data_IF_170482154153
#
_entry.id   IF_170482154153
#
_cell.length_a   1.000
_cell.length_b   1.000
_cell.length_c   1.000
_cell.angle_alpha   90.00
_cell.angle_beta   90.00
_cell.angle_gamma   90.00
#
_symmetry.space_group_name_H-M   'P 1'
#
loop_
_entity.id
_entity.type
_entity.pdbx_description
1 polymer ?
#
# COMPACT_ATOMS: atom_id res chain seq x y z
N UNK A 1 2.74 9.85 -21.03
CA UNK A 1 2.26 9.90 -19.87
C UNK A 1 0.53 9.68 -19.63
N UNK A 2 -0.01 11.52 -20.60
CA UNK A 2 -1.17 11.41 -21.50
C UNK A 2 -1.73 9.57 -22.16
N UNK A 3 -0.99 8.69 -22.84
CA UNK A 3 -1.49 7.44 -23.64
C UNK A 3 -1.59 6.82 -22.51
N UNK A 4 -0.99 6.42 -21.29
CA UNK A 4 -1.27 5.58 -20.35
C UNK A 4 -2.37 6.04 -19.50
N UNK A 5 -2.64 6.84 -19.30
CA UNK A 5 -3.67 7.73 -18.79
C UNK A 5 -4.80 6.91 -19.07
N UNK A 6 -5.14 7.22 -21.14
CA UNK A 6 -6.05 6.79 -22.01
C UNK A 6 -6.68 5.68 -21.79
N UNK A 7 -5.59 4.54 -21.06
CA UNK A 7 -5.44 2.82 -21.24
C UNK A 7 -6.37 2.54 -20.16
N UNK A 8 -6.09 3.42 -18.96
CA UNK A 8 -6.99 2.85 -17.84
C UNK A 8 -8.33 2.68 -17.75
N UNK A 9 -9.40 1.83 -17.15
CA UNK A 9 -10.20 1.99 -16.98
C UNK A 9 -10.55 3.03 -16.26
N UNK A 10 -12.19 3.33 -16.75
CA UNK A 10 -12.77 4.46 -15.95
C UNK A 10 -12.16 4.29 -14.57
N UNK A 11 -12.09 5.53 -13.53
CA UNK A 11 -11.70 5.34 -12.68
C UNK A 11 -10.52 4.89 -12.05
N UNK A 12 -9.77 4.37 -12.73
CA UNK A 12 -8.23 3.65 -12.42
C UNK A 12 -7.09 4.73 -12.10
N UNK A 13 -6.16 4.63 -11.53
CA UNK A 13 -4.85 5.21 -11.19
C UNK A 13 -4.10 5.03 -11.88
N UNK A 14 -3.12 5.91 -11.84
CA UNK A 14 -1.88 5.85 -12.61
C UNK A 14 -0.88 6.73 -11.42
N UNK A 15 0.53 5.85 -11.17
CA UNK A 15 1.55 6.70 -10.68
C UNK A 15 2.60 7.33 -11.52
N UNK A 16 2.89 8.03 -11.75
CA UNK A 16 4.08 8.08 -12.80
C UNK A 16 5.23 9.39 -12.35
N UNK A 17 6.67 8.74 -12.76
CA UNK A 17 8.13 9.07 -12.22
C UNK A 17 8.18 10.13 -13.26
N UNK A 18 8.52 11.26 -12.99
CA UNK A 18 8.30 12.32 -14.12
C UNK A 18 9.75 13.77 -13.27
N UNK A 19 10.82 14.37 -14.59
CA UNK A 19 11.85 14.86 -13.85
C UNK A 19 10.92 16.56 -13.21
N UNK A 20 11.56 16.47 -12.64
CA UNK A 20 11.15 18.15 -12.02
C UNK A 20 10.43 19.34 -12.78
N UNK A 21 11.17 19.37 -14.08
CA UNK A 21 11.48 20.33 -14.69
C UNK A 21 9.87 20.03 -15.13
N UNK A 22 8.82 19.14 -14.99
CA UNK A 22 7.60 18.95 -16.05
C UNK A 22 6.82 19.59 -15.09
N UNK A 23 7.40 19.90 -14.15
CA UNK A 23 6.49 20.70 -13.17
C UNK A 23 5.36 21.82 -13.38
N UNK A 24 6.86 22.61 -13.93
CA UNK A 24 6.96 24.15 -13.90
C UNK A 24 7.46 24.50 -15.50
N UNK A 25 7.50 23.96 -16.35
CA UNK A 25 8.30 24.13 -17.67
C UNK A 25 7.28 24.96 -18.35
N UNK A 26 8.05 26.54 -19.07
CA UNK A 26 7.81 27.36 -19.33
C UNK A 26 7.06 26.75 -21.03
N UNK A 27 7.59 25.91 -21.17
CA UNK A 27 6.88 25.56 -22.61
C UNK A 27 5.47 25.37 -22.76
N UNK A 28 5.14 25.88 -23.85
CA UNK A 28 3.64 26.17 -24.22
C UNK A 28 3.21 24.96 -24.21
N UNK A 29 3.65 24.01 -24.47
CA UNK A 29 3.42 22.33 -24.78
C UNK A 29 2.90 21.85 -23.47
N UNK A 30 4.16 21.62 -22.54
CA UNK A 30 4.13 21.35 -21.26
C UNK A 30 2.89 22.09 -20.30
N UNK A 31 2.87 23.00 -20.37
CA UNK A 31 2.07 24.37 -19.82
C UNK A 31 0.30 23.62 -20.10
N UNK A 32 0.19 23.04 -21.59
CA UNK A 32 -1.24 23.06 -22.44
C UNK A 32 -1.02 21.66 -21.55
N UNK A 33 -0.06 20.90 -21.56
CA UNK A 33 -0.61 19.40 -21.12
C UNK A 33 -1.06 19.53 -19.53
N UNK A 34 -0.33 20.39 -18.63
CA UNK A 34 -0.63 20.47 -17.06
C UNK A 34 -2.12 21.11 -16.97
N UNK A 35 -2.47 22.01 -17.53
CA UNK A 35 -3.74 22.73 -17.68
C UNK A 35 -4.80 21.76 -18.07
N UNK A 36 -4.42 20.90 -19.45
CA UNK A 36 -5.44 19.74 -19.61
C UNK A 36 -5.91 18.81 -18.50
N UNK A 37 -4.49 18.47 -18.03
CA UNK A 37 -4.49 17.39 -16.81
C UNK A 37 -5.60 18.21 -15.57
N UNK A 38 -4.99 19.22 -15.25
CA UNK A 38 -5.70 19.64 -13.98
C UNK A 38 -7.54 20.28 -14.06
N UNK A 39 -7.39 20.92 -15.42
CA UNK A 39 -8.82 21.02 -15.53
C UNK A 39 -10.04 19.92 -15.97
N UNK A 40 -9.25 18.88 -15.84
CA UNK A 40 -10.08 17.11 -16.01
C UNK A 40 -10.30 16.78 -15.04
N UNK A 41 -9.68 17.32 -13.98
CA UNK A 41 -9.49 16.96 -12.43
C UNK A 41 -9.39 15.61 -12.35
N UNK A 42 -7.89 15.75 -13.14
CA UNK A 42 -7.44 14.01 -13.45
C UNK A 42 -5.95 14.04 -12.95
N UNK A 43 -5.33 14.96 -12.20
CA UNK A 43 -4.58 15.34 -11.63
C UNK A 43 -4.66 15.25 -9.94
N UNK A 44 -4.69 13.82 -9.28
CA UNK A 44 -4.95 13.97 -7.80
C UNK A 44 -3.84 14.10 -6.98
N UNK A 45 -2.66 13.87 -7.21
CA UNK A 45 -1.44 14.23 -6.05
C UNK A 45 -0.19 14.46 -6.44
N UNK A 46 0.76 15.53 -6.16
CA UNK A 46 2.17 15.50 -6.82
C UNK A 46 3.11 15.36 -5.71
N UNK A 47 4.41 14.04 -5.36
CA UNK A 47 5.19 14.58 -4.38
C UNK A 47 6.10 14.63 -5.20
N UNK A 48 7.59 15.42 -4.88
CA UNK A 48 8.68 15.93 -5.01
C UNK A 48 9.50 15.15 -4.09
N UNK A 49 10.51 14.08 -4.83
CA UNK A 49 11.29 13.21 -3.57
C UNK A 49 12.88 13.90 -3.79
N UNK A 50 13.57 13.88 -2.86
CA UNK A 50 14.60 14.28 -2.86
C UNK A 50 15.81 14.07 -3.93
N UNK A 51 16.52 15.16 -3.97
CA UNK A 51 17.50 15.08 -5.01
C UNK A 51 18.80 14.18 -4.89
N UNK A 52 19.41 13.52 -5.61
CA UNK A 52 20.72 12.03 -5.55
C UNK A 52 19.65 10.59 -4.91
N UNK A 53 18.46 10.51 -4.91
CA UNK A 53 17.69 8.65 -4.67
C UNK A 53 18.38 8.14 -5.86
N UNK A 54 18.81 8.44 -7.26
CA UNK A 54 18.97 7.33 -7.76
C UNK A 54 20.36 7.31 -8.51
N UNK A 55 21.33 6.20 -8.65
CA UNK A 55 22.59 5.85 -8.99
C UNK A 55 23.21 6.43 -9.83
N UNK A 56 22.17 6.42 -10.70
CA UNK A 56 22.50 6.93 -12.16
C UNK A 56 22.56 8.07 -13.00
N UNK A 57 21.94 8.94 -11.71
CA UNK A 57 20.97 10.22 -12.53
C UNK A 57 21.28 11.08 -10.97
N UNK A 58 21.40 12.30 -11.45
CA UNK A 58 21.03 13.76 -10.24
C UNK A 58 19.85 14.37 -10.24
N UNK A 59 19.13 13.75 -11.68
CA UNK A 59 17.81 14.75 -12.03
C UNK A 59 16.79 14.81 -10.86
N UNK A 60 16.49 15.63 -9.79
CA UNK A 60 15.24 15.62 -9.45
C UNK A 60 14.00 14.81 -9.99
N UNK A 61 13.45 14.10 -9.63
CA UNK A 61 12.02 14.26 -9.73
C UNK A 61 10.88 14.02 -8.85
N UNK A 62 9.33 13.78 -9.19
CA UNK A 62 8.43 13.88 -8.61
C UNK A 62 7.36 12.46 -9.52
N UNK A 63 6.63 11.66 -8.34
CA UNK A 63 5.57 10.98 -8.18
C UNK A 63 3.86 12.12 -8.71
N UNK A 64 3.82 11.70 -9.96
CA UNK A 64 2.29 12.14 -10.15
C UNK A 64 1.18 10.70 -9.81
N UNK A 65 -0.08 11.32 -9.39
CA UNK A 65 -0.48 10.48 -9.16
C UNK A 65 -1.94 10.96 -10.32
N UNK A 66 -2.77 10.41 -11.03
CA UNK A 66 -3.47 10.78 -11.65
C UNK A 66 -4.48 9.74 -11.69
N UNK A 67 -6.20 9.82 -12.25
CA UNK A 67 -6.61 9.08 -12.30
C UNK A 67 -7.92 9.36 -13.68
N UNK A 68 -7.71 8.68 -14.44
CA UNK A 68 -8.90 8.30 -15.19
C UNK A 68 -10.42 8.27 -15.26
N UNK A 69 -10.89 9.37 -14.85
CA UNK A 69 -12.62 10.06 -14.35
C UNK A 69 -12.15 11.27 -13.91
N UNK A 70 -13.11 11.96 -14.26
CA UNK A 70 -13.22 13.51 -13.35
C UNK A 70 -13.47 13.28 -12.06
N UNK A 71 -12.93 13.57 -11.27
CA UNK A 71 -13.12 13.77 -9.75
C UNK A 71 -14.37 14.45 -9.47
N UNK A 72 -15.14 14.41 -8.52
CA UNK A 72 -15.98 14.83 -7.93
C UNK A 72 -15.66 15.95 -7.08
N UNK A 73 -14.14 15.73 -6.71
CA UNK A 73 -13.51 16.98 -5.78
C UNK A 73 -12.09 17.03 -7.11
N UNK A 74 -11.87 18.40 -7.12
CA UNK A 74 -11.28 18.92 -8.13
C UNK A 74 -10.02 19.59 -7.00
N UNK A 75 -9.89 19.17 -5.70
CA UNK A 75 -8.46 19.57 -4.93
C UNK A 75 -7.49 18.64 -5.27
N UNK A 76 -6.39 19.66 -4.83
CA UNK A 76 -4.89 18.51 -5.62
C UNK A 76 -4.09 18.51 -4.31
N UNK A 77 -3.24 17.17 -3.71
CA UNK A 77 -2.73 17.18 -3.18
C UNK A 77 -1.03 17.27 -3.52
N UNK A 78 -0.19 18.34 -3.11
CA UNK A 78 0.85 18.19 -3.18
C UNK A 78 1.63 18.10 -1.67
N UNK A 79 2.74 17.33 -1.87
CA UNK A 79 3.86 17.06 -0.94
C UNK A 79 4.84 17.10 -1.22
N UNK A 80 5.70 17.54 -0.27
CA UNK A 80 7.24 18.13 -0.69
C UNK A 80 8.00 17.54 0.64
N UNK A 81 8.97 16.32 -0.29
CA UNK A 81 9.55 15.17 0.27
C UNK A 81 11.13 15.64 0.07
N UNK A 82 11.47 17.02 -0.47
CA UNK A 82 12.99 17.11 -1.02
C UNK A 82 13.64 17.13 0.37
N UNK A 83 13.10 17.53 1.29
CA UNK A 83 13.93 17.77 2.39
C UNK A 83 14.36 16.46 3.08
N UNK A 84 13.65 15.65 3.19
CA UNK A 84 13.63 13.67 3.66
C UNK A 84 14.98 13.26 3.41
N UNK A 85 15.12 12.09 3.70
CA UNK A 85 16.39 11.17 3.82
C UNK A 85 18.01 11.54 4.39
N UNK A 86 18.38 10.75 3.99
CA UNK A 86 19.83 11.20 4.77
C UNK A 86 20.70 10.40 3.93
N UNK A 87 21.59 11.40 3.87
CA UNK A 87 23.02 11.17 2.69
C UNK A 87 24.15 10.20 2.97
N UNK A 88 23.62 8.67 2.61
CA UNK A 88 24.16 7.89 2.42
C UNK A 88 25.55 7.92 1.63
N UNK A 89 25.85 8.85 0.97
CA UNK A 89 27.16 9.61 0.63
C UNK A 89 27.24 10.83 0.07
N UNK A 90 28.20 11.36 -0.67
CA UNK A 90 28.18 12.84 -0.98
C UNK A 90 27.45 12.75 -2.21
N UNK A 91 27.03 11.38 -2.78
CA UNK A 91 26.49 11.60 -4.40
C UNK A 91 25.13 10.84 -3.97
N UNK A 92 24.65 10.11 -2.91
CA UNK A 92 23.65 9.25 -3.01
C UNK A 92 22.58 9.71 -1.64
N UNK A 93 21.74 9.85 -1.44
CA UNK A 93 20.68 10.44 -0.56
C UNK A 93 19.48 8.98 -0.63
N UNK A 94 19.41 8.30 0.92
CA UNK A 94 17.98 7.58 1.06
C UNK A 94 17.06 8.11 1.71
N UNK A 95 15.64 7.68 1.52
CA UNK A 95 14.73 7.46 2.34
C UNK A 95 14.77 6.48 3.45
N UNK A 96 14.57 6.60 4.55
CA UNK A 96 14.00 6.05 5.50
C UNK A 96 12.91 5.60 5.69
N UNK A 97 12.71 4.38 6.54
CA UNK A 97 11.30 3.89 6.23
C UNK A 97 10.10 4.94 7.19
N UNK A 98 10.71 6.15 7.95
CA UNK A 98 10.51 7.07 8.55
C UNK A 98 9.55 7.89 7.45
N UNK A 99 11.21 7.91 6.86
CA UNK A 99 10.62 9.77 5.79
C UNK A 99 9.16 8.71 4.61
N UNK A 100 9.92 7.96 4.34
CA UNK A 100 8.46 6.91 3.08
C UNK A 100 7.41 6.61 3.98
N UNK A 101 7.13 6.10 5.28
CA UNK A 101 5.84 6.12 5.99
C UNK A 101 5.38 7.48 6.27
N UNK A 102 6.10 8.74 6.25
CA UNK A 102 5.51 9.99 6.47
C UNK A 102 4.71 10.57 4.95
N UNK A 103 5.40 9.79 4.24
CA UNK A 103 4.81 10.53 2.93
C UNK A 103 3.64 9.96 2.34
N UNK A 104 3.65 8.30 2.37
CA UNK A 104 2.52 7.77 2.86
C UNK A 104 1.08 8.17 3.69
N UNK A 105 1.69 8.51 4.68
CA UNK A 105 0.61 9.18 5.68
C UNK A 105 0.07 10.28 5.28
N UNK A 106 0.91 11.20 4.60
CA UNK A 106 0.54 12.55 4.40
C UNK A 106 -0.78 12.22 2.78
N UNK A 107 -0.56 11.26 2.00
CA UNK A 107 -1.33 11.10 1.24
C UNK A 107 -2.90 10.23 1.62
N UNK A 108 -2.56 9.04 2.29
CA UNK A 108 -3.40 8.34 3.06
C UNK A 108 -4.61 9.19 4.20
N UNK A 109 -4.02 10.07 4.77
CA UNK A 109 -5.07 11.46 5.33
C UNK A 109 -5.91 12.08 4.79
N UNK A 110 -5.02 12.64 3.69
CA UNK A 110 -5.71 13.35 2.33
C UNK A 110 -6.93 12.57 1.70
N UNK A 111 -6.70 11.72 1.41
CA UNK A 111 -7.56 10.54 0.69
C UNK A 111 -8.67 10.42 1.52
N UNK A 112 -8.48 9.74 2.97
CA UNK A 112 -9.62 9.92 3.99
C UNK A 112 -10.33 10.83 4.39
N UNK A 113 -10.09 12.47 4.45
CA UNK A 113 -10.30 13.76 4.29
C UNK A 113 -11.37 13.67 3.60
N UNK A 114 -11.06 12.97 2.02
CA UNK A 114 -11.31 13.64 0.97
C UNK A 114 -12.53 12.68 0.83
N UNK A 115 -12.75 12.05 1.22
CA UNK A 115 -13.73 10.69 1.20
C UNK A 115 -15.16 10.78 1.68
N UNK A 116 -14.91 11.89 2.94
CA UNK A 116 -15.63 12.32 4.17
C UNK A 116 -16.24 14.01 3.53
N UNK A 117 -15.52 14.33 2.48
CA UNK A 117 -15.51 15.88 1.89
C UNK A 117 -15.35 16.74 2.86
N UNK A 118 -14.23 16.80 3.99
CA UNK A 118 -13.80 17.88 5.22
C UNK A 118 -12.86 17.84 4.52
N UNK A 119 -12.47 19.36 4.59
CA UNK A 119 -11.38 20.29 4.54
C UNK A 119 -10.07 19.83 5.32
N UNK A 120 -8.91 19.14 4.54
CA UNK A 120 -7.63 18.58 4.52
C UNK A 120 -6.78 20.12 4.89
N UNK A 121 -6.21 20.10 6.24
CA UNK A 121 -5.10 21.25 6.50
C UNK A 121 -3.79 20.83 6.24
N UNK A 122 -3.31 19.89 5.69
CA UNK A 122 -1.62 19.23 5.45
C UNK A 122 -0.92 18.92 6.67
N UNK A 123 0.16 19.02 6.39
CA UNK A 123 1.27 19.16 7.31
C UNK A 123 2.41 19.64 7.22
N UNK A 124 2.63 20.60 7.94
CA UNK A 124 3.27 21.95 7.59
C UNK A 124 4.81 21.26 7.60
N UNK A 125 5.20 22.04 6.03
CA UNK A 125 6.64 21.88 6.19
C UNK A 125 6.36 20.56 4.65
N UNK A 126 5.51 20.09 4.76
CA UNK A 126 5.30 18.61 4.20
C UNK A 126 4.46 18.14 3.36
N UNK A 127 3.14 18.81 3.56
CA UNK A 127 2.04 18.38 2.71
C UNK A 127 1.10 20.06 2.44
N UNK A 128 0.46 20.04 1.29
CA UNK A 128 -0.45 20.99 1.41
C UNK A 128 -1.46 20.82 0.54
N UNK A 129 -2.61 21.00 0.10
CA UNK A 129 -3.97 20.94 -0.57
C UNK A 129 -4.47 22.57 -1.45
N UNK A 130 -4.60 22.27 -2.80
CA UNK A 130 -4.94 23.72 -3.31
C UNK A 130 -6.22 23.28 -4.30
N UNK A 131 -7.20 24.24 -4.31
CA UNK A 131 -8.07 24.19 -5.27
C UNK A 131 -7.54 24.42 -6.74
N UNK A 132 -9.07 23.91 -7.53
CA UNK A 132 -8.27 24.42 -9.18
C UNK A 132 -7.79 25.84 -9.78
N UNK A 133 -8.18 26.53 -9.11
CA UNK A 133 -8.21 28.24 -9.05
C UNK A 133 -6.73 28.72 -8.28
N UNK A 134 -6.45 27.76 -7.26
CA UNK A 134 -5.25 28.28 -7.00
C UNK A 134 -4.15 27.71 -7.84
N UNK A 135 -4.32 27.01 -7.96
CA UNK A 135 -3.23 26.47 -9.48
C UNK A 135 -3.58 27.32 -10.77
N UNK A 136 -4.77 27.88 -10.70
CA UNK A 136 -5.11 29.00 -12.34
C UNK A 136 -4.40 29.68 -12.08
N UNK A 137 -4.53 30.53 -10.98
CA UNK A 137 -3.44 31.79 -10.77
C UNK A 137 -2.19 31.15 -10.20
N UNK A 138 -1.66 30.58 -10.40
CA UNK A 138 0.05 30.10 -11.04
C UNK A 138 0.46 29.76 -12.12
N UNK A 139 -0.48 29.92 -13.00
CA UNK A 139 -0.20 29.63 -14.57
C UNK A 139 -0.05 28.22 -14.38
N UNK A 140 -0.80 27.34 -13.72
CA UNK A 140 -0.42 25.85 -13.61
C UNK A 140 0.93 25.21 -13.35
N UNK A 141 1.52 26.05 -12.65
CA UNK A 141 2.72 25.60 -11.99
C UNK A 141 2.53 24.43 -10.59
N UNK A 142 2.90 23.11 -11.35
CA UNK A 142 2.06 22.01 -9.95
C UNK A 142 3.85 22.02 -9.07
N UNK A 143 4.42 22.91 -8.81
CA UNK A 143 5.73 22.48 -7.73
C UNK A 143 5.65 22.90 -6.49
N UNK A 144 5.13 21.71 -5.86
CA UNK A 144 4.60 21.69 -4.32
C UNK A 144 5.27 22.28 -3.07
N UNK A 145 6.09 23.20 -3.45
CA UNK A 145 6.70 24.23 -2.57
C UNK A 145 5.92 25.41 -2.50
N UNK A 146 5.10 25.84 -3.79
CA UNK A 146 4.46 27.08 -3.87
C UNK A 146 2.68 26.49 -3.50
N UNK A 147 2.36 25.47 -2.61
CA UNK A 147 0.93 24.50 -2.12
C UNK A 147 1.72 24.29 -0.51
N UNK A 148 2.78 24.12 -0.40
CA UNK A 148 3.15 23.53 1.41
C UNK A 148 3.25 24.54 2.29
N UNK A 149 2.47 25.18 3.23
CA UNK A 149 3.24 25.73 4.00
C UNK A 149 4.51 25.51 4.15
N UNK A 150 5.31 26.37 4.31
CA UNK A 150 6.92 26.15 5.17
C UNK A 150 6.91 26.27 6.28
N UNK A 151 7.26 25.61 7.45
CA UNK A 151 8.09 26.22 8.98
C UNK A 151 8.65 27.09 8.77
N UNK A 152 8.97 28.36 8.99
CA UNK A 152 9.60 29.48 8.94
C UNK A 152 11.10 28.90 9.87
N UNK A 153 11.86 28.77 8.74
CA UNK A 153 13.25 28.46 9.44
C UNK A 153 14.31 29.23 8.55
N UNK A 154 13.62 30.80 8.68
CA UNK A 154 14.81 31.88 8.70
C UNK A 154 13.99 33.03 9.71
N UNK A 155 14.45 33.02 10.75
CA UNK A 155 14.50 33.83 12.22
C UNK A 155 12.93 33.65 12.89
N UNK A 156 13.08 33.40 14.11
CA UNK A 156 12.06 32.89 15.22
C UNK A 156 12.35 33.54 16.63
N UNK A 157 10.92 34.42 17.29
CA UNK A 157 11.52 34.67 18.17
C UNK A 157 10.83 34.16 19.40
N UNK A 158 11.19 33.47 20.35
CA UNK A 158 10.72 32.55 21.32
C UNK A 158 9.11 32.26 21.05
N UNK A 159 8.61 33.01 20.85
CA UNK A 159 6.90 33.48 21.38
C UNK A 159 6.23 32.17 19.69
N UNK A 160 7.07 32.28 18.35
CA UNK A 160 6.49 31.42 17.66
C UNK A 160 7.01 29.70 16.96
N UNK A 161 8.29 29.67 18.22
CA UNK A 161 8.43 28.21 18.81
C UNK A 161 7.15 27.69 19.63
N UNK A 162 6.89 28.90 20.63
CA UNK A 162 5.95 28.60 21.49
C UNK A 162 4.98 28.19 20.95
N UNK A 163 4.37 28.74 19.92
CA UNK A 163 2.76 28.49 19.37
C UNK A 163 3.05 27.17 18.99
N UNK A 164 4.07 27.04 18.21
CA UNK A 164 4.32 25.21 17.27
C UNK A 164 4.39 24.51 18.19
N UNK A 165 5.10 24.37 19.30
CA UNK A 165 5.21 23.38 20.13
C UNK A 165 3.72 23.11 20.84
N UNK A 166 2.85 24.05 20.90
CA UNK A 166 1.47 24.15 21.57
C UNK A 166 0.73 23.32 20.77
N UNK A 167 0.97 24.08 19.66
CA UNK A 167 0.32 23.29 17.99
C UNK A 167 0.72 21.89 17.96
N UNK A 168 1.71 21.68 18.16
CA UNK A 168 2.50 20.17 18.10
C UNK A 168 2.10 19.17 19.30
N UNK A 169 2.57 19.68 20.14
CA UNK A 169 1.63 19.12 21.38
C UNK A 169 0.26 19.00 21.51
N UNK A 170 -0.82 19.97 21.06
CA UNK A 170 -2.36 19.39 21.17
C UNK A 170 -2.88 18.64 19.52
N UNK A 171 -1.94 18.16 18.58
CA UNK A 171 -1.61 16.87 17.66
C UNK A 171 -1.10 15.96 18.14
N UNK A 172 -0.48 15.75 19.12
CA UNK A 172 0.01 14.94 19.73
C UNK A 172 -0.96 14.16 21.11
N UNK A 173 -1.54 15.13 21.34
CA UNK A 173 -3.20 14.68 22.00
C UNK A 173 -3.84 14.29 21.43
N UNK A 174 -4.41 14.62 19.99
CA UNK A 174 -5.06 13.94 19.41
C UNK A 174 -5.22 12.69 19.39
N UNK A 175 -3.91 12.57 18.63
CA UNK A 175 -3.16 11.23 17.97
C UNK A 175 -3.40 9.93 19.06
N UNK A 176 -2.43 10.52 20.31
CA UNK A 176 -3.15 9.45 21.28
C UNK A 176 -4.63 9.27 21.90
N UNK A 177 -5.32 10.16 21.48
CA UNK A 177 -7.12 10.23 21.77
C UNK A 177 -7.54 9.07 21.01
N UNK A 178 -6.91 9.11 19.80
CA UNK A 178 -7.44 8.62 18.65
C UNK A 178 -7.08 7.22 18.91
N UNK A 179 -5.28 6.72 19.31
CA UNK A 179 -5.14 5.50 19.74
C UNK A 179 -5.76 4.65 21.01
N UNK A 180 -6.00 5.47 21.78
CA UNK A 180 -6.49 4.86 23.07
C UNK A 180 -8.04 4.57 22.16
N UNK A 181 -9.19 5.05 21.71
CA UNK A 181 -10.38 4.46 21.07
C UNK A 181 -10.01 3.37 20.10
N UNK A 182 -9.12 3.52 19.32
CA UNK A 182 -8.81 1.93 18.32
C UNK A 182 -8.27 1.21 19.21
N UNK A 183 -7.30 1.27 20.56
CA UNK A 183 -7.11 -0.18 21.18
C UNK A 183 -8.28 -0.24 22.00
N UNK A 184 -9.23 0.41 22.19
CA UNK A 184 -10.51 0.35 22.77
C UNK A 184 -11.66 -0.55 22.30
N UNK A 185 -11.41 -0.34 20.71
CA UNK A 185 -12.05 -1.09 19.44
C UNK A 185 -11.84 -2.46 19.38
N UNK A 186 -10.49 -2.53 19.04
CA UNK A 186 -9.48 -3.70 18.94
C UNK A 186 -9.85 -4.83 20.00
N UNK A 187 -9.93 -4.06 21.18
CA UNK A 187 -10.53 -5.19 22.64
C UNK A 187 -11.51 -5.63 22.58
N UNK A 188 -12.41 -4.60 21.80
CA UNK A 188 -13.71 -5.17 21.69
C UNK A 188 -14.08 -6.24 20.72
N UNK A 189 -13.33 -6.18 19.75
CA UNK A 189 -13.38 -6.90 18.63
C UNK A 189 -12.27 -8.47 18.81
N UNK A 190 -11.41 -8.27 19.80
CA UNK A 190 -10.99 -9.33 20.14
C UNK A 190 -11.64 -9.80 21.25
N UNK A 191 -12.39 -9.26 21.98
CA UNK A 191 -13.23 -9.85 23.06
C UNK A 191 -14.81 -10.54 22.33
N UNK A 192 -15.11 -9.98 21.20
CA UNK A 192 -16.13 -10.39 20.41
C UNK A 192 -15.67 -12.03 19.85
N UNK A 193 -14.35 -11.36 18.83
CA UNK A 193 -13.68 -13.16 19.05
C UNK A 193 -13.32 -14.29 19.45
N UNK A 194 -13.44 -13.80 20.67
CA UNK A 194 -12.93 -14.87 21.82
C UNK A 194 -14.12 -15.38 22.22
N UNK A 195 -15.27 -14.69 22.57
CA UNK A 195 -16.48 -15.40 22.56
C UNK A 195 -16.95 -16.60 21.50
N UNK A 196 -16.87 -15.77 20.23
CA UNK A 196 -17.52 -16.70 19.21
C UNK A 196 -16.38 -17.66 19.06
N UNK A 197 -15.06 -17.75 19.42
CA UNK A 197 -14.31 -18.69 19.67
C UNK A 197 -14.88 -20.17 20.76
N UNK A 198 -15.34 -19.45 22.09
CA UNK A 198 -15.54 -20.24 22.84
C UNK A 198 -16.89 -20.80 22.40
N UNK A 199 -17.94 -19.88 21.38
CA UNK A 199 -19.45 -20.60 20.95
C UNK A 199 -18.94 -21.78 19.62
N UNK A 200 -17.80 -21.47 18.92
CA UNK A 200 -17.62 -22.39 17.96
C UNK A 200 -16.75 -23.48 18.01
N UNK A 201 -16.30 -23.70 19.28
CA UNK A 201 -15.14 -25.08 19.41
C UNK A 201 -13.98 -24.82 18.88
N UNK A 202 -13.74 -24.23 18.13
CA UNK A 202 -12.21 -23.90 17.13
C UNK A 202 -11.64 -23.55 18.20
N UNK A 203 -10.62 -24.49 18.68
CA UNK A 203 -9.63 -23.98 19.27
C UNK A 203 -8.23 -23.32 18.07
N UNK A 204 -7.83 -22.62 18.85
CA UNK A 204 -7.00 -21.25 17.82
C UNK A 204 -6.05 -22.08 17.22
N UNK A 205 -5.76 -21.90 16.05
CA UNK A 205 -5.21 -22.52 15.02
C UNK A 205 -3.73 -21.45 15.28
N UNK A 206 -3.01 -21.26 15.92
CA UNK A 206 -2.00 -20.62 16.58
C UNK A 206 -1.22 -21.40 17.21
N UNK A 207 -1.72 -22.89 17.74
CA UNK A 207 -0.41 -24.06 17.72
C UNK A 207 -0.38 -24.60 16.91
N UNK A 208 0.61 -24.33 15.55
CA UNK A 208 1.29 -25.30 14.91
C UNK A 208 2.75 -26.31 15.95
N UNK A 209 1.41 -27.44 15.93
CA UNK A 209 3.05 -28.25 16.46
C UNK A 209 3.30 -29.00 15.25
N UNK A 210 4.94 -28.91 15.41
CA UNK A 210 5.39 -30.02 14.29
C UNK A 210 5.80 -31.39 14.55
N UNK A 211 4.73 -32.47 13.60
CA UNK A 211 5.11 -33.50 14.26
C UNK A 211 5.30 -34.34 12.96
N UNK A 212 6.46 -35.19 13.28
CA UNK A 212 7.32 -35.89 12.00
C UNK A 212 6.39 -36.74 11.34
N UNK A 213 6.32 -36.89 10.24
CA UNK A 213 4.70 -37.96 9.22
C UNK A 213 5.07 -38.97 10.33
N UNK A 214 5.94 -40.04 10.03
CA UNK A 214 6.05 -41.45 10.96
C UNK A 214 5.65 -41.04 12.06
N UNK A 215 4.98 -40.29 13.20
CA UNK A 215 4.61 -40.57 14.20
C UNK A 215 3.32 -40.57 14.22
N UNK A 216 2.40 -39.94 13.36
CA UNK A 216 0.96 -39.72 12.47
C UNK A 216 0.58 -40.48 11.62
N UNK A 217 1.46 -41.08 10.88
CA UNK A 217 0.79 -41.94 9.81
C UNK A 217 2.13 -42.91 9.29
N UNK A 218 1.73 -43.66 8.74
CA UNK A 218 2.67 -44.77 8.04
C UNK A 218 2.61 -43.98 6.54
N UNK A 219 3.90 -43.84 6.27
CA UNK A 219 4.29 -43.46 5.24
C UNK A 219 5.09 -44.61 4.03
N UNK A 220 3.90 -45.47 2.95
CA UNK A 220 4.12 -46.28 2.43
C UNK A 220 4.11 -46.05 0.54
N UNK A 221 5.20 -46.16 0.31
CA UNK A 221 5.24 -45.87 -1.29
C UNK A 221 3.69 -46.54 -1.99
N UNK A 222 3.21 -45.10 -2.74
CA UNK A 222 2.05 -45.70 -3.43
C UNK A 222 2.46 -46.39 -4.64
N UNK A 223 1.47 -46.64 -5.12
CA UNK A 223 1.01 -47.40 -6.45
C UNK A 223 1.83 -46.61 -7.50
N UNK A 224 1.77 -47.99 -8.36
CA UNK A 224 2.71 -47.38 -10.44
C UNK A 224 1.63 -45.98 -10.35
N UNK A 225 1.65 -44.40 -11.26
CA UNK A 225 0.96 -43.78 -11.53
C UNK A 225 -0.61 -44.06 -12.54
N UNK A 226 -0.09 -45.51 -12.79
CA UNK A 226 -0.57 -46.01 -13.99
C UNK A 226 -2.31 -46.82 -13.13
N UNK A 227 -1.57 -47.05 -11.84
CA UNK A 227 -2.78 -47.75 -11.24
C UNK A 227 -4.06 -46.67 -10.61
N UNK A 228 -3.22 -45.80 -10.32
CA UNK A 228 -4.00 -44.51 -9.65
C UNK A 228 -4.74 -44.09 -10.58
N UNK A 229 -4.61 -43.88 -11.45
CA UNK A 229 -5.63 -43.21 -12.65
C UNK A 229 -6.65 -44.40 -13.02
N UNK A 230 -6.83 -45.80 -12.69
CA UNK A 230 -7.84 -46.40 -12.79
C UNK A 230 -8.96 -46.93 -11.74
N UNK A 231 -8.29 -46.17 -10.01
CA UNK A 231 -9.13 -46.23 -8.90
C UNK A 231 -9.51 -45.25 -8.96
N UNK A 232 -9.40 -44.08 -9.53
CA UNK A 232 -10.07 -42.44 -9.28
C UNK A 232 -11.83 -42.67 -8.72
N UNK A 233 -12.37 -41.80 -8.03
CA UNK A 233 -13.59 -42.01 -7.71
C UNK A 233 -13.90 -40.19 -7.46
N UNK A 234 -15.04 -39.83 -8.16
CA UNK A 234 -15.40 -38.30 -7.60
C UNK A 234 -15.82 -38.18 -6.42
N UNK A 235 -16.32 -39.19 -5.74
CA UNK A 235 -17.01 -39.78 -4.73
C UNK A 235 -16.15 -40.24 -3.79
N UNK A 236 -14.38 -40.41 -4.20
CA UNK A 236 -13.88 -40.70 -3.18
C UNK A 236 -13.80 -39.87 -2.11
N UNK A 237 -13.01 -40.56 -0.47
CA UNK A 237 -12.97 -39.62 0.53
C UNK A 237 -11.60 -39.43 0.61
N UNK A 238 -10.85 -40.36 0.31
CA UNK A 238 -9.36 -40.75 0.69
C UNK A 238 -8.18 -39.36 0.09
N UNK A 239 -7.66 -38.44 -0.28
CA UNK A 239 -7.14 -37.66 -1.33
C UNK A 239 -5.89 -38.24 -1.21
N UNK A 240 -5.53 -37.82 -2.85
CA UNK A 240 -4.46 -38.67 -3.08
C UNK A 240 -3.01 -37.66 -3.63
N UNK A 241 -1.83 -37.78 -3.12
CA UNK A 241 -0.73 -36.90 -3.24
C UNK A 241 0.11 -37.37 -4.01
N UNK A 242 0.40 -36.45 -5.26
CA UNK A 242 1.57 -36.94 -5.54
C UNK A 242 2.86 -35.80 -6.08
N UNK A 243 3.56 -36.27 -6.10
CA UNK A 243 5.18 -35.58 -5.82
C UNK A 243 5.10 -34.19 -6.49
N UNK A 244 4.27 -33.74 -7.41
CA UNK A 244 4.27 -32.79 -8.31
C UNK A 244 3.21 -31.93 -7.50
N UNK A 245 2.74 -32.47 -6.43
CA UNK A 245 1.67 -31.67 -4.97
C UNK A 245 2.17 -31.29 -4.29
N UNK A 246 4.04 -31.80 -4.27
CA UNK A 246 4.83 -31.01 -2.85
C UNK A 246 5.94 -30.11 -3.72
N UNK A 247 5.24 -28.21 -3.17
CA UNK A 247 6.01 -27.30 -3.69
C UNK A 247 6.05 -26.68 -1.98
N UNK A 248 7.53 -25.82 -2.35
CA UNK A 248 7.95 -24.93 -0.57
C UNK A 248 7.81 -25.90 0.18
N UNK A 249 8.22 -27.20 0.66
CA UNK A 249 7.83 -28.11 1.30
C UNK A 249 6.93 -28.51 1.89
N UNK A 250 5.32 -28.01 1.76
CA UNK A 250 3.81 -28.13 1.48
C UNK A 250 3.30 -29.12 0.61
N UNK A 251 2.30 -29.48 0.58
CA UNK A 251 1.19 -30.34 -0.11
C UNK A 251 0.67 -29.15 -0.06
N UNK A 252 0.28 -28.87 -1.37
CA UNK A 252 -0.52 -28.04 -2.67
C UNK A 252 -1.27 -28.97 -2.97
N UNK A 253 -2.57 -28.64 -3.00
CA UNK A 253 -3.89 -29.99 -3.95
C UNK A 253 -4.62 -28.53 -4.44
N UNK A 254 -4.34 -28.58 -6.05
CA UNK A 254 -5.27 -27.75 -6.64
C UNK A 254 -6.12 -28.37 -7.51
N UNK A 255 -6.84 -29.30 -6.99
CA UNK A 255 -7.85 -30.01 -8.00
C UNK A 255 -7.85 -31.54 -7.12
N UNK A 256 -8.98 -31.75 -6.04
CA UNK A 256 -9.61 -33.12 -5.32
C UNK A 256 -9.38 -34.46 -6.58
N UNK A 257 -8.23 -35.00 -6.22
CA UNK A 257 -8.47 -36.65 -7.03
C UNK A 257 -8.10 -37.40 -5.72
N UNK A 258 -9.63 -38.08 -5.39
CA UNK A 258 -9.75 -38.85 -4.21
C UNK A 258 -9.95 -40.27 -4.64
N UNK A 259 -10.39 -41.23 -3.77
CA UNK A 259 -10.51 -42.59 -4.09
C UNK A 259 -11.32 -43.09 -2.90
N UNK A 260 -11.63 -44.25 -2.94
CA UNK A 260 -12.43 -44.71 -1.86
C UNK A 260 -11.58 -45.45 -1.37
N UNK A 261 -11.78 -45.57 0.12
CA UNK A 261 -11.12 -46.18 1.37
C UNK A 261 -10.93 -47.40 1.04
N UNK A 262 -11.17 -48.37 0.47
CA UNK A 262 -11.58 -49.58 0.09
C UNK A 262 -10.37 -49.94 -1.02
N UNK A 263 -10.12 -49.11 -1.98
CA UNK A 263 -9.43 -49.01 -2.80
C UNK A 263 -7.63 -48.78 -2.18
N UNK A 264 -7.79 -47.27 -1.37
CA UNK A 264 -6.45 -47.04 -0.76
C UNK A 264 -5.97 -48.38 -0.25
N UNK A 265 -6.56 -49.27 0.82
CA UNK A 265 -6.21 -50.31 1.79
C UNK A 265 -5.78 -51.48 0.80
N UNK A 266 -6.61 -51.56 -0.12
CA UNK A 266 -6.30 -52.90 -1.07
C UNK A 266 -4.98 -52.62 -1.64
N UNK A 267 -4.72 -51.59 -2.09
CA UNK A 267 -3.20 -51.11 -3.23
C UNK A 267 -1.74 -50.81 -1.76
N UNK A 268 -2.51 -51.09 -0.83
CA UNK A 268 -1.12 -50.95 0.46
C UNK A 268 -0.91 -52.46 0.58
N UNK A 269 -1.84 -53.37 0.43
CA UNK A 269 -1.55 -55.11 0.36
C UNK A 269 -0.98 -55.41 -0.80
N UNK A 270 -0.94 -54.82 -1.88
CA UNK A 270 0.10 -55.33 -3.30
C UNK A 270 1.19 -54.90 -3.38
N UNK A 271 1.62 -54.22 -2.06
CA UNK A 271 3.35 -53.77 -2.26
C UNK A 271 4.08 -54.38 -1.45
N UNK A 272 3.22 -54.94 -0.79
CA UNK A 272 4.22 -55.57 0.09
C UNK A 272 4.77 -57.59 -0.02
#
# INVERSE_FOLDING_TARGET
>A
MQDALRKLNPGGRLAVLMPNNALASASRQDRDIRRNLVERGALECIITLPAKLFRDTAIPVSVWILRNAPSRSRQILFVDARHLGVMESRTRRLLTEDDTSAVVRAVASWQFDRERSVAHAGTTGLSGTAELDDVRDRDYSLNPADYVAQSVSAGRDADDLQTELEASAAMFRRARHVMVLADQQMTKVQRELDSLHALVGVRELTDWEEWPLGAICEVQAGPSPSLIKRTRSDDGIVPVVQPTHLRDRRIVVPDQMSVRHEHAEGTLRSTA
#
